data_IF_744851446031
#
_entry.id   IF_744851446031
#
_cell.length_a   1.000
_cell.length_b   1.000
_cell.length_c   1.000
_cell.angle_alpha   90.00
_cell.angle_beta   90.00
_cell.angle_gamma   90.00
#
_symmetry.space_group_name_H-M   'P 1'
#
loop_
_entity.id
_entity.type
_entity.pdbx_description
1 polymer ?
#
# COMPACT_ATOMS: atom_id res chain seq x y z
N UNK A 1 3.76 -4.48 -8.34
CA UNK A 1 4.70 -3.73 -8.76
C UNK A 1 5.33 -3.38 -10.10
N UNK A 2 5.74 -2.48 -10.41
CA UNK A 2 6.06 -2.36 -11.52
C UNK A 2 7.13 -2.33 -11.80
N UNK A 3 8.05 -3.04 -13.21
CA UNK A 3 8.94 -3.03 -13.19
C UNK A 3 10.15 -2.12 -12.97
N UNK A 4 9.40 -0.88 -12.63
CA UNK A 4 10.62 0.44 -12.45
C UNK A 4 10.40 0.60 -11.19
N UNK A 5 10.53 0.27 -10.54
CA UNK A 5 10.17 -0.21 -8.69
C UNK A 5 11.62 -0.88 -8.59
N UNK A 6 11.94 -1.81 -8.94
CA UNK A 6 12.91 -2.89 -8.86
C UNK A 6 14.15 -2.36 -9.68
N UNK A 7 14.13 -1.16 -10.39
CA UNK A 7 15.11 -1.04 -10.88
C UNK A 7 15.90 0.31 -10.23
N UNK A 8 14.87 1.40 -9.97
CA UNK A 8 15.10 2.30 -8.73
C UNK A 8 16.00 1.68 -7.52
N UNK A 9 15.39 0.92 -7.38
CA UNK A 9 15.48 -0.06 -5.93
C UNK A 9 17.44 -0.75 -6.27
N UNK A 10 17.58 -1.36 -6.94
CA UNK A 10 18.67 -1.59 -7.41
C UNK A 10 19.78 -0.86 -7.57
N UNK A 11 19.31 0.61 -8.40
CA UNK A 11 19.89 1.73 -8.44
C UNK A 11 20.88 2.59 -7.47
N UNK A 12 19.71 2.05 -6.49
CA UNK A 12 20.37 3.16 -4.94
C UNK A 12 21.04 1.91 -4.29
N UNK A 13 20.72 0.44 -4.22
CA UNK A 13 21.03 -0.66 -3.37
C UNK A 13 22.03 -1.74 -4.07
N UNK A 14 22.80 -1.51 -4.83
CA UNK A 14 23.18 -2.79 -5.58
C UNK A 14 23.85 -4.08 -5.58
N UNK A 15 23.62 -3.96 -4.34
CA UNK A 15 23.80 -5.38 -3.28
C UNK A 15 22.65 -6.17 -3.09
N UNK A 16 21.24 -5.13 -3.02
CA UNK A 16 19.77 -5.64 -2.60
C UNK A 16 19.40 -6.80 -3.77
N UNK A 17 18.92 -8.23 -3.50
CA UNK A 17 18.73 -8.84 -4.35
C UNK A 17 16.97 -8.65 -4.39
N UNK A 18 16.59 -8.41 -5.81
CA UNK A 18 15.06 -7.64 -5.82
C UNK A 18 14.47 -8.54 -6.49
N UNK A 19 13.48 -9.54 -6.43
CA UNK A 19 12.81 -10.36 -7.07
C UNK A 19 11.16 -9.31 -7.32
N UNK A 20 10.81 -9.68 -8.54
CA UNK A 20 9.29 -8.88 -8.29
C UNK A 20 8.15 -9.47 -8.94
N UNK A 21 7.23 -9.32 -8.20
CA UNK A 21 5.81 -9.86 -8.99
C UNK A 21 4.93 -8.47 -9.49
N UNK A 22 4.25 -8.66 -10.60
CA UNK A 22 3.25 -7.42 -10.75
C UNK A 22 1.60 -8.10 -9.94
N UNK A 23 1.97 -9.07 -9.50
CA UNK A 23 0.78 -9.86 -8.60
C UNK A 23 -0.46 -10.21 -9.68
N UNK A 24 -0.97 -11.53 -9.03
CA UNK A 24 -2.16 -12.16 -9.85
C UNK A 24 -3.49 -11.47 -9.57
N UNK A 25 -5.22 -11.24 -10.47
CA UNK A 25 -6.23 -10.37 -10.23
C UNK A 25 -6.97 -11.22 -9.30
N UNK A 26 -6.34 -12.48 -8.53
CA UNK A 26 -7.25 -13.68 -7.83
C UNK A 26 -6.79 -13.60 -6.75
N UNK A 27 -5.74 -12.61 -5.88
CA UNK A 27 -5.26 -12.72 -5.09
C UNK A 27 -6.10 -12.16 -3.78
N UNK A 28 -6.40 -13.23 -2.58
CA UNK A 28 -7.54 -13.14 -1.65
C UNK A 28 -8.91 -13.34 -2.06
N UNK A 29 -9.05 -13.56 -3.22
CA UNK A 29 -10.53 -14.21 -3.59
C UNK A 29 -10.71 -15.76 -4.37
N UNK A 30 -9.67 -16.07 -4.94
CA UNK A 30 -9.04 -17.73 -4.93
C UNK A 30 -8.35 -18.12 -4.22
N UNK A 31 -8.46 -19.43 -3.66
CA UNK A 31 -7.60 -20.29 -2.93
C UNK A 31 -6.32 -21.07 -4.20
N UNK A 32 -6.36 -21.09 -5.22
CA UNK A 32 -5.48 -22.00 -5.91
C UNK A 32 -4.83 -21.05 -6.25
N UNK A 33 -5.12 -19.47 -6.35
CA UNK A 33 -4.21 -18.32 -6.79
C UNK A 33 -3.51 -18.60 -5.12
N UNK A 34 -3.79 -18.12 -4.36
CA UNK A 34 -3.70 -18.14 -3.00
C UNK A 34 -2.16 -18.98 -2.75
N UNK A 35 -2.70 -19.94 -2.95
CA UNK A 35 -1.59 -21.39 -2.53
C UNK A 35 -0.28 -21.76 -3.56
N UNK A 36 -0.67 -20.92 -4.95
CA UNK A 36 0.02 -20.62 -5.95
C UNK A 36 1.52 -19.76 -5.63
N UNK A 37 0.82 -18.32 -5.33
CA UNK A 37 1.57 -17.20 -4.94
C UNK A 37 2.42 -17.79 -3.46
N UNK A 38 1.85 -18.40 -2.67
CA UNK A 38 2.77 -18.37 -1.42
C UNK A 38 3.56 -19.55 -1.40
N UNK A 39 3.75 -20.46 -2.28
CA UNK A 39 4.56 -21.58 -2.99
C UNK A 39 5.28 -20.67 -3.66
N UNK A 40 5.20 -19.79 -4.39
CA UNK A 40 6.12 -18.43 -5.43
C UNK A 40 7.32 -17.92 -4.31
N UNK A 41 6.34 -17.17 -3.38
CA UNK A 41 7.14 -16.58 -2.34
C UNK A 41 7.86 -17.47 -1.46
N UNK A 42 7.39 -18.72 -1.19
CA UNK A 42 8.31 -19.44 -0.14
C UNK A 42 9.38 -20.13 -0.96
N UNK A 43 9.14 -20.21 -2.56
CA UNK A 43 10.47 -20.40 -3.31
C UNK A 43 11.90 -19.52 -3.00
N UNK A 44 11.37 -18.12 -3.76
CA UNK A 44 12.14 -17.05 -4.19
C UNK A 44 12.42 -16.86 -2.12
N UNK A 45 12.28 -16.94 -1.00
CA UNK A 45 13.08 -17.43 0.02
C UNK A 45 13.61 -15.60 0.88
N UNK A 46 12.42 -14.92 0.67
CA UNK A 46 13.08 -13.07 0.74
C UNK A 46 12.93 -13.32 1.89
N UNK A 47 14.13 -12.39 2.60
CA UNK A 47 13.94 -11.74 3.94
C UNK A 47 12.73 -11.06 3.98
N UNK A 48 12.24 -10.13 3.10
CA UNK A 48 11.37 -8.90 3.11
C UNK A 48 10.71 -9.15 2.08
N UNK A 49 9.13 -9.13 2.69
CA UNK A 49 8.22 -9.35 2.01
C UNK A 49 7.26 -8.43 1.43
N UNK A 50 7.14 -7.23 0.52
CA UNK A 50 6.91 -6.11 0.17
C UNK A 50 5.10 -6.34 -0.27
N UNK A 51 3.70 -6.02 0.00
CA UNK A 51 2.76 -6.36 -0.67
C UNK A 51 2.12 -4.63 -0.92
N UNK A 52 1.89 -4.95 -1.79
CA UNK A 52 1.18 -3.66 -2.65
C UNK A 52 -0.32 -4.07 -3.09
N UNK A 53 -1.21 -4.22 -2.28
CA UNK A 53 -2.31 -4.80 -2.98
C UNK A 53 -3.43 -3.51 -2.28
N UNK A 54 -4.95 -3.20 -2.14
CA UNK A 54 -5.45 -2.51 -1.60
C UNK A 54 -5.61 -3.02 -0.27
N UNK A 55 -5.51 -1.79 0.46
CA UNK A 55 -5.16 -1.69 2.12
C UNK A 55 -6.04 -2.86 2.78
N UNK A 56 -7.68 -3.22 2.44
CA UNK A 56 -7.72 -4.02 2.66
C UNK A 56 -7.99 -5.47 2.56
N UNK A 57 -7.61 -5.47 1.46
CA UNK A 57 -7.72 -7.13 0.69
C UNK A 57 -5.78 -7.22 1.10
N UNK A 58 -4.97 -6.55 1.27
CA UNK A 58 -3.93 -6.56 1.97
C UNK A 58 -3.50 -7.22 2.87
N UNK A 59 -3.74 -6.29 4.12
CA UNK A 59 -3.85 -7.21 5.59
C UNK A 59 -4.97 -8.50 5.78
N UNK A 60 -5.60 -8.45 4.75
CA UNK A 60 -6.90 -9.85 5.19
C UNK A 60 -6.03 -10.94 4.88
N UNK A 61 -4.77 -10.86 3.36
CA UNK A 61 -4.19 -11.71 2.34
C UNK A 61 -3.36 -12.12 3.84
N UNK A 62 -2.44 -11.18 4.09
CA UNK A 62 -1.27 -11.48 5.19
C UNK A 62 -2.04 -12.34 6.28
N UNK A 63 -3.26 -11.72 6.99
CA UNK A 63 -3.26 -12.50 8.02
C UNK A 63 -3.43 -13.45 7.82
N UNK A 64 -4.38 -14.19 6.61
CA UNK A 64 -4.73 -15.52 6.16
C UNK A 64 -3.65 -16.68 5.70
N UNK A 65 -2.58 -15.86 5.45
CA UNK A 65 -1.74 -16.83 4.90
C UNK A 65 -0.48 -16.82 5.48
N UNK A 66 -0.08 -15.68 6.92
CA UNK A 66 1.14 -15.30 8.01
C UNK A 66 1.98 -16.49 7.94
N UNK A 67 0.99 -17.43 8.68
CA UNK A 67 1.51 -18.90 8.76
C UNK A 67 2.25 -19.85 7.99
N UNK A 68 1.83 -19.68 6.81
CA UNK A 68 2.55 -20.27 5.27
C UNK A 68 3.67 -19.81 4.90
N UNK A 69 3.88 -18.51 4.93
CA UNK A 69 4.82 -17.59 4.80
C UNK A 69 6.05 -17.92 5.80
N UNK A 70 7.35 -18.69 4.37
CA UNK A 70 8.73 -18.57 5.05
C UNK A 70 9.37 -17.30 5.09
N UNK A 71 8.91 -16.47 5.78
CA UNK A 71 9.49 -15.14 5.26
C UNK A 71 10.03 -14.09 6.18
N UNK A 72 11.40 -13.36 6.55
CA UNK A 72 11.24 -12.77 8.10
C UNK A 72 10.40 -12.20 8.00
N UNK A 73 10.48 -11.20 7.53
CA UNK A 73 9.30 -10.09 7.54
C UNK A 73 8.24 -9.55 6.18
N UNK A 74 6.88 -9.79 6.69
CA UNK A 74 5.74 -9.15 5.99
C UNK A 74 5.77 -7.98 5.84
N UNK A 75 5.56 -6.84 5.08
CA UNK A 75 5.09 -5.91 4.68
C UNK A 75 4.13 -5.08 4.07
N UNK A 76 2.68 -4.88 4.25
CA UNK A 76 1.72 -4.38 3.69
C UNK A 76 2.48 -2.62 3.39
N UNK A 77 2.52 -2.87 2.01
CA UNK A 77 2.77 -0.75 1.45
C UNK A 77 1.76 -0.17 0.97
N UNK A 78 0.54 -0.88 0.13
CA UNK A 78 -0.22 -0.55 -0.23
C UNK A 78 0.76 0.20 -1.89
N UNK A 79 -0.28 1.03 -2.16
CA UNK A 79 0.60 2.50 -3.35
C UNK A 79 1.78 2.66 -2.91
N UNK A 80 2.17 2.96 -2.17
CA UNK A 80 3.39 3.86 -1.29
C UNK A 80 4.69 3.72 -2.53
N UNK A 81 4.89 2.45 -3.22
CA UNK A 81 5.80 2.17 -4.35
C UNK A 81 5.41 2.89 -5.40
N UNK A 82 3.85 3.55 -6.32
CA UNK A 82 3.01 3.66 -7.53
C UNK A 82 4.02 5.80 -6.84
N UNK A 83 3.44 6.01 -5.66
CA UNK A 83 4.10 7.30 -5.58
C UNK A 83 5.48 7.67 -5.25
N UNK A 84 6.14 6.86 -5.18
CA UNK A 84 7.79 7.08 -4.88
C UNK A 84 8.56 6.61 -6.65
N UNK A 85 7.65 6.23 -7.35
CA UNK A 85 8.04 5.67 -8.77
C UNK A 85 7.39 6.89 -9.82
N UNK A 86 6.95 8.31 -9.31
CA UNK A 86 6.04 9.04 -10.11
C UNK A 86 4.97 8.44 -11.28
N UNK A 87 4.53 7.30 -10.79
CA UNK A 87 3.11 7.42 -11.27
C UNK A 87 2.25 7.85 -10.92
N UNK A 88 2.40 8.82 -9.32
CA UNK A 88 1.02 9.97 -9.40
C UNK A 88 2.14 11.49 -9.46
N UNK A 89 1.06 12.41 -9.44
CA UNK A 89 1.76 13.99 -9.39
C UNK A 89 1.69 14.42 -7.88
N UNK A 90 2.78 14.78 -8.04
CA UNK A 90 3.75 14.95 -6.42
C UNK A 90 3.23 15.90 -6.16
N UNK A 91 3.23 16.16 -4.79
CA UNK A 91 2.64 17.50 -4.21
C UNK A 91 3.65 18.14 -3.79
N UNK A 92 3.54 19.81 -4.81
CA UNK A 92 4.27 20.50 -3.84
C UNK A 92 4.84 20.37 -2.46
N UNK A 93 6.41 20.71 -2.55
CA UNK A 93 6.74 20.88 -1.55
C UNK A 93 6.04 21.48 0.08
N UNK A 94 5.64 22.97 -0.30
CA UNK A 94 5.49 23.71 0.65
C UNK A 94 4.13 23.26 1.30
N UNK A 95 3.10 22.54 0.40
CA UNK A 95 1.83 21.76 0.33
C UNK A 95 2.08 20.78 1.48
N UNK A 96 3.19 20.05 1.08
CA UNK A 96 3.34 18.61 1.89
C UNK A 96 3.94 19.44 3.73
N UNK A 97 4.89 20.62 3.29
CA UNK A 97 5.73 21.13 4.52
C UNK A 97 4.50 21.63 6.09
N UNK A 98 3.04 21.97 5.09
CA UNK A 98 1.99 22.33 5.59
C UNK A 98 1.04 21.52 6.07
N UNK A 99 1.57 20.06 6.12
CA UNK A 99 0.40 19.02 6.14
C UNK A 99 -0.91 18.74 4.95
N UNK A 100 -1.06 19.73 3.58
CA UNK A 100 -1.92 19.90 2.73
C UNK A 100 -1.58 18.74 1.82
N UNK A 101 -0.57 18.00 1.93
CA UNK A 101 -0.77 16.68 0.49
C UNK A 101 -1.91 16.20 0.43
N UNK A 102 -3.05 16.05 1.90
CA UNK A 102 -4.40 15.67 1.00
C UNK A 102 -4.99 16.31 0.33
N UNK A 103 -5.03 17.79 0.33
CA UNK A 103 -5.85 18.47 -0.21
C UNK A 103 -5.22 18.44 -1.78
N UNK A 104 -3.99 18.76 -2.02
CA UNK A 104 -3.33 18.19 -3.32
C UNK A 104 -3.86 17.08 -4.24
N UNK A 105 -3.91 15.58 -3.10
CA UNK A 105 -4.72 14.66 -3.74
C UNK A 105 -5.76 14.64 -4.41
N UNK A 106 -7.27 15.53 -3.28
CA UNK A 106 -8.31 15.75 -3.55
C UNK A 106 -8.48 16.44 -5.38
N UNK A 107 -7.50 17.49 -5.72
CA UNK A 107 -7.72 17.92 -6.76
C UNK A 107 -7.04 17.24 -8.07
N UNK A 108 -5.73 16.38 -7.54
CA UNK A 108 -5.78 15.76 -8.90
C UNK A 108 -6.51 14.16 -8.86
N UNK A 109 -7.41 13.78 -7.45
CA UNK A 109 -8.31 13.21 -7.78
C UNK A 109 -9.87 13.20 -7.72
N UNK A 110 -10.16 14.01 -7.77
CA UNK A 110 -11.77 14.29 -7.14
C UNK A 110 -12.68 13.70 -7.11
N UNK A 111 -12.55 12.19 -7.57
CA UNK A 111 -13.40 11.40 -7.06
C UNK A 111 -13.38 10.84 -5.70
N UNK A 112 -11.99 11.54 -4.84
CA UNK A 112 -12.07 11.24 -3.33
C UNK A 112 -12.77 12.58 -2.55
N UNK A 113 -12.74 13.01 -3.06
CA UNK A 113 -13.40 14.38 -2.60
C UNK A 113 -14.64 13.78 -1.55
N UNK A 114 -15.55 13.17 -1.66
CA UNK A 114 -16.70 12.77 -0.25
C UNK A 114 -15.94 11.31 0.79
N UNK A 115 -15.24 10.97 0.05
CA UNK A 115 -14.04 10.60 1.11
C UNK A 115 -13.23 11.03 2.24
N UNK A 116 -12.57 11.98 1.79
CA UNK A 116 -11.92 13.15 2.17
C UNK A 116 -13.01 13.89 3.27
N UNK A 117 -13.97 14.62 2.62
CA UNK A 117 -14.92 15.56 3.49
C UNK A 117 -15.32 14.78 4.37
N UNK A 118 -15.55 13.28 4.31
CA UNK A 118 -16.00 12.42 5.86
C UNK A 118 -14.56 12.38 6.58
N UNK A 119 -13.80 12.49 6.32
CA UNK A 119 -12.48 12.31 7.10
C UNK A 119 -11.99 13.54 8.05
N UNK A 120 -12.76 14.87 6.85
CA UNK A 120 -12.24 16.02 7.78
C UNK A 120 -12.73 17.05 8.62
N UNK A 121 -14.29 16.76 8.25
CA UNK A 121 -15.48 17.10 8.56
C UNK A 121 -16.07 16.42 9.60
N UNK A 122 -16.73 15.45 8.90
CA UNK A 122 -18.07 14.43 9.56
C UNK A 122 -16.87 13.84 10.46
N UNK A 123 -15.78 13.13 10.65
CA UNK A 123 -15.51 12.56 11.95
C UNK A 123 -15.24 13.48 13.07
N UNK A 124 -14.77 14.86 12.77
CA UNK A 124 -14.16 15.30 14.05
C UNK A 124 -15.32 16.12 14.62
N UNK A 125 -16.27 16.47 13.66
CA UNK A 125 -17.43 16.74 14.15
C UNK A 125 -18.38 15.68 14.89
N UNK A 126 -18.27 14.07 14.24
CA UNK A 126 -18.77 13.27 15.53
C UNK A 126 -17.96 13.23 16.47
N UNK A 127 -16.60 13.32 16.62
CA UNK A 127 -15.75 12.91 17.65
C UNK A 127 -16.09 14.45 18.93
N UNK A 128 -16.20 15.35 18.34
CA UNK A 128 -16.60 16.72 19.05
C UNK A 128 -17.69 16.74 20.07
N UNK A 129 -19.19 15.99 19.12
CA UNK A 129 -20.41 16.39 19.79
C UNK A 129 -20.43 14.63 20.66
N UNK A 130 -20.03 13.41 20.45
CA UNK A 130 -19.74 12.24 21.64
C UNK A 130 -18.99 12.92 22.35
N UNK A 131 -18.09 13.09 22.36
CA UNK A 131 -17.37 14.14 23.88
C UNK A 131 -18.12 15.05 24.41
N UNK A 132 -18.72 15.74 24.30
CA UNK A 132 -19.77 16.73 24.55
C UNK A 132 -20.96 15.77 25.87
N UNK A 133 -21.49 14.74 25.27
CA UNK A 133 -22.39 14.19 25.72
C UNK A 133 -21.30 12.61 26.88
N UNK A 134 -20.76 13.21 27.71
CA UNK A 134 -20.01 12.79 28.89
C UNK A 134 -20.66 13.14 29.56
#
# INVERSE_FOLDING_TARGET
MSLRTATLALERFPELRVSYDRGEDQVGTDRTTDDRVVKKINADKPDLLFVAYNPVKQEKWIASHLSQLKVGVVMGVGGTFNEYLGDFMQSPVWMERIGLKWLWRVMVEPKRAGRIFRAVVVFPWLVFVRSLRK
#
